data_IF_290309947326
#
_entry.id   IF_290309947326
#
_cell.length_a   1.000
_cell.length_b   1.000
_cell.length_c   1.000
_cell.angle_alpha   90.00
_cell.angle_beta   90.00
_cell.angle_gamma   90.00
#
_symmetry.space_group_name_H-M   'P 1'
#
loop_
_entity.id
_entity.type
_entity.pdbx_description
1 polymer ?
#
# COMPACT_ATOMS: atom_id res chain seq x y z
N UNK A 1 0.50 29.33 16.45
CA UNK A 1 0.55 27.84 16.55
C UNK A 1 -0.46 27.19 15.64
N UNK A 2 0.39 27.15 13.81
CA UNK A 2 -1.15 26.27 13.65
C UNK A 2 -0.92 24.75 13.93
N UNK A 3 -2.25 24.37 14.81
CA UNK A 3 -2.57 23.42 15.51
C UNK A 3 -1.89 22.11 14.89
N UNK A 4 -1.23 21.56 16.38
CA UNK A 4 -0.88 20.18 16.07
C UNK A 4 -3.13 19.31 15.82
N UNK A 5 -2.50 18.86 14.11
CA UNK A 5 -3.94 17.84 14.56
C UNK A 5 -3.57 16.47 14.44
N UNK A 6 -4.29 16.43 15.67
CA UNK A 6 -4.72 15.33 16.55
C UNK A 6 -4.93 14.08 15.66
N UNK A 7 -4.27 12.98 15.45
CA UNK A 7 -4.96 11.89 14.91
C UNK A 7 -6.38 11.67 14.82
N UNK A 8 -7.50 11.93 14.31
CA UNK A 8 -8.62 11.28 14.44
C UNK A 8 -8.74 9.70 13.77
N UNK A 9 -9.39 8.99 14.31
CA UNK A 9 -9.64 7.42 13.64
C UNK A 9 -10.68 7.84 12.81
N UNK A 10 -10.94 6.85 11.48
CA UNK A 10 -11.89 6.60 10.70
C UNK A 10 -11.91 5.36 10.19
N UNK A 11 -13.46 5.16 10.64
CA UNK A 11 -13.45 3.30 10.60
C UNK A 11 -14.16 3.35 8.77
N UNK A 12 -14.10 2.69 8.42
CA UNK A 12 -14.26 2.52 6.62
C UNK A 12 -14.76 0.92 6.13
N UNK A 13 -15.83 0.66 6.20
CA UNK A 13 -16.34 -0.50 5.28
C UNK A 13 -15.30 -0.92 4.40
N UNK A 14 -14.54 -2.37 4.29
CA UNK A 14 -13.57 -2.33 3.42
C UNK A 14 -14.10 -1.86 1.58
N UNK A 15 -15.20 -2.05 1.20
CA UNK A 15 -15.60 -1.63 0.39
C UNK A 15 -15.92 0.06 0.14
N UNK A 16 -16.21 0.79 0.73
CA UNK A 16 -15.71 2.07 0.86
C UNK A 16 -14.58 2.70 0.76
N UNK A 17 -13.36 2.15 1.55
CA UNK A 17 -12.27 2.16 1.67
C UNK A 17 -11.37 1.98 0.30
N UNK A 18 -11.73 0.68 -0.78
CA UNK A 18 -11.71 0.33 -1.92
C UNK A 18 -12.35 1.51 -3.01
N UNK A 19 -13.45 2.04 -2.57
CA UNK A 19 -14.02 2.92 -3.66
C UNK A 19 -13.40 4.18 -3.61
N UNK A 20 -12.95 4.90 -1.92
CA UNK A 20 -11.99 5.70 -1.98
C UNK A 20 -10.46 6.14 -2.85
N UNK A 21 -9.91 4.64 -2.22
CA UNK A 21 -8.43 4.78 -3.13
C UNK A 21 -8.40 4.47 -4.82
N UNK A 22 -9.79 4.31 -5.36
CA UNK A 22 -9.77 4.81 -6.86
C UNK A 22 -10.36 5.63 -6.76
N UNK A 23 -11.43 6.63 -5.99
CA UNK A 23 -11.65 7.84 -6.84
C UNK A 23 -9.94 8.61 -6.29
N UNK A 24 -9.09 8.57 -5.34
CA UNK A 24 -8.02 9.45 -5.63
C UNK A 24 -7.03 8.98 -6.39
N UNK A 25 -7.39 7.97 -6.59
CA UNK A 25 -6.02 7.35 -7.76
C UNK A 25 -6.27 8.17 -9.46
N UNK A 26 -7.86 8.42 -9.23
CA UNK A 26 -8.34 9.29 -10.45
C UNK A 26 -8.12 10.55 -10.68
N UNK A 27 -7.86 10.84 -9.52
CA UNK A 27 -7.35 12.47 -9.36
C UNK A 27 -5.96 12.50 -9.33
N UNK A 28 -4.98 12.10 -8.91
CA UNK A 28 -4.15 11.73 -9.02
C UNK A 28 -3.90 11.37 -10.65
N UNK A 29 -4.39 10.97 -11.38
CA UNK A 29 -3.94 10.95 -12.77
C UNK A 29 -4.31 11.92 -13.14
N UNK A 30 -5.68 12.61 -12.88
CA UNK A 30 -5.23 13.66 -13.62
C UNK A 30 -4.66 15.13 -13.47
N UNK A 31 -3.98 14.48 -12.29
CA UNK A 31 -2.79 15.87 -12.26
C UNK A 31 -3.03 16.80 -11.11
N UNK A 32 -3.67 16.28 -10.38
CA UNK A 32 -4.25 17.26 -9.27
C UNK A 32 -3.32 16.40 -7.99
N UNK A 33 -2.08 16.38 -8.33
CA UNK A 33 -1.43 16.20 -7.07
C UNK A 33 -0.77 16.52 -6.19
N UNK A 34 -1.26 17.23 -4.73
CA UNK A 34 -0.71 17.47 -3.50
C UNK A 34 0.22 16.34 -2.98
N UNK A 35 0.71 16.78 -2.20
CA UNK A 35 1.68 15.60 -1.19
C UNK A 35 0.96 15.27 0.08
N UNK A 36 -0.51 15.88 0.53
CA UNK A 36 -0.88 15.23 1.32
C UNK A 36 -2.33 13.93 0.81
N UNK A 37 -2.37 14.27 -0.86
CA UNK A 37 -3.36 13.41 -1.45
C UNK A 37 -2.65 12.29 -1.59
N UNK A 38 -1.28 12.45 -2.30
CA UNK A 38 -0.58 11.04 -2.33
C UNK A 38 -0.25 10.20 -1.20
N UNK A 39 0.39 10.92 -0.18
CA UNK A 39 -0.06 9.99 1.25
C UNK A 39 -1.09 9.42 1.43
N UNK A 40 -2.59 9.85 1.44
CA UNK A 40 -3.23 9.18 1.44
C UNK A 40 -3.67 8.16 0.84
N UNK A 41 -3.46 8.22 -0.73
CA UNK A 41 -3.07 7.35 -1.69
C UNK A 41 -2.95 6.09 -1.00
N UNK A 42 -1.64 6.34 -0.59
CA UNK A 42 -0.82 5.23 0.14
C UNK A 42 -1.12 4.57 1.10
N UNK A 43 -1.35 5.69 2.24
CA UNK A 43 -2.06 5.01 3.39
C UNK A 43 -3.44 4.40 3.28
N UNK A 44 -3.92 4.46 2.38
CA UNK A 44 -5.44 3.67 1.58
C UNK A 44 -4.92 2.46 0.95
N UNK A 45 -4.31 2.56 0.39
CA UNK A 45 -3.72 1.44 -0.35
C UNK A 45 -2.82 -0.02 0.63
N UNK A 46 -2.34 0.23 1.35
CA UNK A 46 -1.74 -0.22 2.42
C UNK A 46 -2.78 -0.47 3.27
N UNK A 47 -3.89 0.11 4.25
CA UNK A 47 -4.78 -0.62 4.93
C UNK A 47 -5.77 -1.26 4.34
N UNK A 48 -5.70 -0.94 2.97
CA UNK A 48 -6.97 -2.04 2.32
C UNK A 48 -5.60 -3.48 2.52
N UNK A 49 -4.96 -3.21 1.72
CA UNK A 49 -4.01 -4.62 1.59
C UNK A 49 -4.00 -5.83 2.87
N UNK A 50 -3.64 -4.82 4.52
CA UNK A 50 -3.78 -5.47 5.52
C UNK A 50 -5.16 -6.22 5.90
N UNK A 51 -6.16 -5.51 5.52
CA UNK A 51 -7.45 -5.76 5.18
C UNK A 51 -8.10 -7.12 4.58
N UNK A 52 -7.69 -7.15 3.58
CA UNK A 52 -7.51 -8.49 2.37
C UNK A 52 -7.07 -9.84 2.70
N UNK A 53 -6.29 -9.54 2.91
CA UNK A 53 -5.48 -11.21 3.71
C UNK A 53 -6.33 -11.60 4.46
N UNK A 54 -7.44 -11.15 5.64
CA UNK A 54 -7.64 -11.77 6.60
C UNK A 54 -8.86 -12.76 6.35
N UNK A 55 -9.02 -12.59 4.77
CA UNK A 55 -9.95 -13.16 3.81
C UNK A 55 -9.57 -14.24 3.02
N UNK A 56 -8.50 -14.66 3.06
CA UNK A 56 -7.30 -15.62 1.89
C UNK A 56 -6.64 -16.00 3.25
N UNK A 57 -6.83 -17.55 3.35
CA UNK A 57 -5.76 -18.12 3.95
C UNK A 57 -4.73 -18.94 2.86
N UNK A 58 -4.14 -17.69 2.18
CA UNK A 58 -3.08 -17.70 1.03
C UNK A 58 -1.43 -17.77 1.20
N UNK A 59 -0.86 -18.76 0.62
CA UNK A 59 0.67 -18.97 0.68
C UNK A 59 1.37 -18.12 -0.58
N UNK A 60 2.71 -17.52 -0.22
CA UNK A 60 2.84 -16.80 -1.29
C UNK A 60 3.16 -15.48 -1.49
N UNK A 61 3.31 -15.04 -2.58
CA UNK A 61 3.71 -13.39 -2.38
C UNK A 61 3.09 -12.23 -1.53
N UNK A 62 1.54 -12.53 -1.78
CA UNK A 62 0.10 -11.84 -1.45
C UNK A 62 -0.49 -11.96 -0.23
N UNK A 63 0.10 -13.20 0.47
CA UNK A 63 0.14 -13.25 1.79
C UNK A 63 1.31 -12.84 2.57
N UNK A 64 2.66 -12.95 2.29
CA UNK A 64 3.48 -12.17 3.23
C UNK A 64 3.42 -10.77 3.09
N UNK A 65 3.18 -10.06 1.77
CA UNK A 65 2.85 -8.94 1.70
C UNK A 65 1.69 -8.28 2.60
N UNK A 66 0.69 -9.11 2.85
CA UNK A 66 -0.71 -8.97 3.31
C UNK A 66 -0.31 -8.97 5.16
N UNK A 67 0.67 -9.64 5.81
CA UNK A 67 1.12 -9.93 6.88
C UNK A 67 2.33 -8.75 6.87
N UNK A 68 3.06 -8.31 5.85
CA UNK A 68 3.96 -7.06 6.41
C UNK A 68 2.81 -6.00 6.51
N UNK A 69 1.84 -5.77 5.82
CA UNK A 69 1.04 -4.93 6.04
C UNK A 69 0.09 -4.62 7.44
N UNK A 70 0.38 -5.78 7.81
CA UNK A 70 -0.66 -5.78 9.23
C UNK A 70 0.10 -5.36 10.37
N UNK A 71 1.52 -6.03 10.11
CA UNK A 71 2.78 -5.32 11.41
C UNK A 71 3.36 -4.34 11.56
N UNK A 72 2.64 -3.69 10.26
CA UNK A 72 3.53 -2.19 9.93
C UNK A 72 2.85 -1.00 11.00
N UNK A 73 2.99 -0.35 11.93
CA UNK A 73 2.50 0.62 12.51
C UNK A 73 2.36 1.64 11.66
N UNK A 74 3.14 2.49 10.08
CA UNK A 74 3.29 3.66 9.47
C UNK A 74 3.10 3.30 8.19
N UNK A 75 2.71 3.83 7.20
CA UNK A 75 3.05 3.51 5.93
C UNK A 75 4.13 3.34 5.05
N UNK A 76 5.18 3.95 5.87
CA UNK A 76 6.36 4.32 5.43
C UNK A 76 7.64 3.07 6.19
N UNK A 77 6.89 2.58 7.23
CA UNK A 77 7.43 1.25 7.88
C UNK A 77 6.85 -0.18 6.60
N UNK A 78 5.85 -0.29 6.64
CA UNK A 78 4.95 -1.26 5.58
C UNK A 78 5.92 -1.02 4.41
N UNK A 79 6.10 0.04 3.74
CA UNK A 79 6.95 0.65 2.12
C UNK A 79 8.17 0.07 2.82
N UNK A 80 8.66 0.12 3.38
CA UNK A 80 10.08 -0.25 3.60
C UNK A 80 10.10 -1.82 3.74
N UNK A 81 8.92 -2.55 4.57
CA UNK A 81 8.95 -3.97 4.31
C UNK A 81 8.85 -4.23 3.06
N UNK A 82 8.03 -3.89 1.99
CA UNK A 82 7.69 -4.25 0.51
C UNK A 82 8.66 -3.96 -0.19
N UNK A 83 9.45 -3.19 0.17
CA UNK A 83 10.47 -3.04 -0.95
C UNK A 83 12.28 -4.26 -0.35
N UNK A 84 11.91 -4.33 1.02
CA UNK A 84 12.67 -5.28 1.08
C UNK A 84 12.88 -6.91 0.55
N UNK A 85 10.84 -7.07 0.54
CA UNK A 85 10.40 -8.71 0.55
C UNK A 85 10.39 -8.31 -1.34
N UNK A 86 10.48 -7.50 -2.19
CA UNK A 86 9.97 -7.43 -3.57
C UNK A 86 11.58 -7.01 -3.78
N UNK A 87 12.63 -6.19 -3.58
CA UNK A 87 13.57 -6.02 -4.30
C UNK A 87 14.46 -7.78 -4.50
N UNK A 88 14.63 -8.43 -4.07
CA UNK A 88 15.28 -9.97 -3.95
C UNK A 88 14.24 -10.53 -5.66
N UNK A 89 12.95 -10.32 -5.72
CA UNK A 89 12.17 -10.86 -6.62
C UNK A 89 12.74 -9.87 -7.53
N UNK A 90 12.75 -8.85 -7.62
CA UNK A 90 12.91 -7.34 -8.71
C UNK A 90 14.24 -8.33 -9.51
N UNK A 91 15.22 -8.40 -9.15
CA UNK A 91 16.39 -8.22 -9.17
C UNK A 91 16.87 -9.77 -10.12
N UNK A 92 15.84 -10.47 -9.48
CA UNK A 92 16.02 -12.20 -10.25
C UNK A 92 15.02 -11.93 -11.16
N UNK A 93 14.02 -11.07 -11.79
CA UNK A 93 13.19 -10.72 -13.01
C UNK A 93 14.42 -9.93 -13.75
N UNK A 94 15.10 -9.09 -13.56
CA UNK A 94 15.81 -8.02 -14.47
C UNK A 94 17.57 -9.37 -14.50
N UNK A 95 17.82 -10.44 -14.20
CA UNK A 95 18.97 -10.98 -14.16
C UNK A 95 19.01 -11.64 -15.66
N UNK A 96 20.23 -11.74 -16.08
CA UNK A 96 20.29 -12.11 -17.74
C UNK A 96 19.98 -13.11 -18.05
N UNK A 97 19.37 -13.91 -17.25
CA UNK A 97 18.64 -15.46 -17.76
C UNK A 97 16.83 -15.34 -17.60
N UNK A 98 16.85 -14.15 -17.05
CA UNK A 98 15.52 -13.48 -17.39
C UNK A 98 15.27 -12.38 -18.91
N UNK A 99 16.46 -11.96 -18.95
CA UNK A 99 16.40 -10.81 -20.21
C UNK A 99 15.93 -11.70 -21.80
N UNK A 100 16.58 -12.91 -21.89
CA UNK A 100 16.25 -13.60 -23.19
C UNK A 100 15.59 -14.03 -23.54
N UNK A 101 15.09 -13.50 -24.43
CA UNK A 101 13.52 -15.17 -24.84
C UNK A 101 13.76 -16.43 -25.33
#
# INVERSE_FOLDING_TARGET
>A
MPGESSPFLVNLPLEAAETLHGALEDVLENGHAGPGLERAYRVLAWRILAAKGEAGSGSGLTAQMAEAARDAETVEEYEAARDDILGPILDGLESAENRDP
#
